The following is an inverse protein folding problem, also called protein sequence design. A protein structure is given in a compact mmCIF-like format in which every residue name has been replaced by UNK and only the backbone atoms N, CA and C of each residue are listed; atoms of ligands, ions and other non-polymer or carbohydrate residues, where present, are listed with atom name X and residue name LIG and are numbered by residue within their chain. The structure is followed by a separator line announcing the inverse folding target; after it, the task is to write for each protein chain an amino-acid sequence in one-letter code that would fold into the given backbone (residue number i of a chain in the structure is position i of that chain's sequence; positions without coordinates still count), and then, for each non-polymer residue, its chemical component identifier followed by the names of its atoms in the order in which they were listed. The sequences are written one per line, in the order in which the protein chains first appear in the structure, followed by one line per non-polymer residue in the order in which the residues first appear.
data_IF_255456846762
#
_entry.id   IF_255456846762
#
_cell.length_a   1.000
_cell.length_b   1.000
_cell.length_c   1.000
_cell.angle_alpha   90.00
_cell.angle_beta   90.00
_cell.angle_gamma   90.00
#
_symmetry.space_group_name_H-M   'P 1'
#
loop_
_entity.id
_entity.type
_entity.pdbx_description
1 polymer ?
#
# COMPACT_ATOMS: atom_id res chain seq x y z
N UNK A 1 1.18 49.99 12.67
CA UNK A 1 0.18 48.48 12.43
C UNK A 1 1.30 47.98 11.75
N UNK A 2 2.26 47.15 12.30
CA UNK A 2 3.22 46.27 11.46
C UNK A 2 2.39 44.82 11.82
N UNK A 3 1.69 44.08 10.92
CA UNK A 3 1.66 42.62 11.22
C UNK A 3 2.94 42.13 10.55
N UNK A 4 3.37 41.13 12.06
CA UNK A 4 4.63 40.72 11.86
C UNK A 4 3.93 39.09 11.19
N UNK A 5 5.08 39.07 10.05
CA UNK A 5 4.61 37.82 9.55
C UNK A 5 4.87 36.32 10.12
N UNK A 6 3.86 35.47 10.05
CA UNK A 6 3.86 34.34 10.14
C UNK A 6 5.20 33.38 10.35
N UNK A 7 5.17 32.65 11.26
CA UNK A 7 6.50 31.66 11.17
C UNK A 7 6.32 30.97 9.74
N UNK A 8 7.17 30.54 8.92
CA UNK A 8 7.12 30.23 7.56
C UNK A 8 8.01 28.43 7.93
N UNK A 9 7.20 27.69 7.73
CA UNK A 9 8.53 26.46 7.68
C UNK A 9 8.58 25.83 6.47
N UNK A 10 10.19 25.19 6.61
CA UNK A 10 10.79 24.96 5.16
C UNK A 10 10.34 23.52 5.13
N UNK A 11 9.91 22.56 4.61
CA UNK A 11 9.96 21.20 4.67
C UNK A 11 10.73 20.93 2.73
N UNK A 12 12.10 20.04 3.61
CA UNK A 12 13.11 19.78 2.31
C UNK A 12 12.40 17.97 2.10
N UNK A 13 11.65 17.94 1.02
CA UNK A 13 11.65 16.42 0.42
C UNK A 13 13.14 16.02 0.49
N UNK A 14 13.59 14.93 1.39
CA UNK A 14 14.92 14.60 0.56
C UNK A 14 14.65 13.32 0.29
N UNK A 15 13.96 12.46 -0.91
CA UNK A 15 14.57 11.69 -1.82
C UNK A 15 15.50 11.07 -1.59
N UNK A 16 16.14 10.30 -1.25
CA UNK A 16 17.75 9.70 -1.08
C UNK A 16 17.38 8.32 -2.24
N UNK A 17 17.44 9.00 -3.86
CA UNK A 17 17.60 8.35 -4.76
C UNK A 17 19.65 9.07 -4.98
N UNK A 18 20.36 8.03 -5.44
CA UNK A 18 21.77 7.89 -6.08
C UNK A 18 21.62 8.98 -7.56
N UNK A 19 21.91 10.64 -7.19
CA UNK A 19 21.86 11.19 -8.43
C UNK A 19 21.97 10.90 -9.96
N UNK A 20 21.24 11.14 -11.12
CA UNK A 20 21.94 12.47 -11.81
C UNK A 20 21.00 13.72 -11.61
N UNK A 21 21.49 15.04 -11.24
CA UNK A 21 20.71 16.12 -11.19
C UNK A 21 19.98 16.12 -10.15
N UNK A 22 20.40 16.53 -8.83
CA UNK A 22 19.55 17.88 -8.39
C UNK A 22 18.26 18.51 -9.31
N UNK A 23 17.73 18.38 -9.85
CA UNK A 23 17.14 19.73 -10.05
C UNK A 23 16.16 19.80 -8.52
N UNK A 24 16.05 21.26 -8.14
CA UNK A 24 15.52 21.97 -6.81
C UNK A 24 14.12 21.39 -6.91
N UNK A 25 13.42 20.74 -6.02
CA UNK A 25 12.13 20.32 -6.11
C UNK A 25 11.45 21.80 -5.28
N UNK A 26 10.71 22.26 -5.90
CA UNK A 26 10.19 23.86 -5.37
C UNK A 26 9.95 23.59 -4.11
N UNK A 27 10.37 24.49 -3.09
CA UNK A 27 9.99 24.57 -1.44
C UNK A 27 8.25 24.38 -1.81
N UNK A 28 7.37 23.21 -1.45
CA UNK A 28 6.34 23.97 -1.04
C UNK A 28 5.89 24.33 -0.02
N UNK A 29 5.43 25.70 0.30
CA UNK A 29 4.87 26.13 1.12
C UNK A 29 3.62 26.15 1.53
N UNK A 30 3.74 26.04 2.94
CA UNK A 30 2.05 25.37 3.11
C UNK A 30 1.97 26.57 4.54
N UNK A 31 0.68 27.34 4.18
CA UNK A 31 0.27 28.28 5.42
C UNK A 31 0.14 27.92 6.47
N UNK A 32 0.51 28.19 7.74
CA UNK A 32 0.24 27.73 8.99
C UNK A 32 -1.17 28.28 9.48
N UNK A 33 -1.98 27.74 10.21
CA UNK A 33 -3.67 28.66 10.40
C UNK A 33 -3.09 28.07 12.32
N UNK A 34 -3.05 29.71 12.86
CA UNK A 34 -3.43 29.87 14.10
C UNK A 34 -4.66 28.84 14.24
N UNK A 35 -4.40 28.29 15.62
CA UNK A 35 -5.81 27.49 16.27
C UNK A 35 -6.59 28.59 17.14
N UNK A 36 -5.64 29.68 17.31
CA UNK A 36 -6.19 30.47 18.36
C UNK A 36 -5.43 31.92 18.79
N UNK A 37 -5.95 32.94 19.15
CA UNK A 37 -5.04 34.27 18.79
C UNK A 37 -5.07 34.14 20.48
N UNK A 38 -3.36 34.74 20.41
CA UNK A 38 -2.25 34.97 21.87
C UNK A 38 -2.23 36.28 22.00
N UNK A 39 -2.55 36.70 23.29
CA UNK A 39 -2.01 37.76 24.00
C UNK A 39 -0.58 37.85 23.73
N UNK A 40 0.27 39.41 23.79
CA UNK A 40 1.44 39.83 23.65
C UNK A 40 2.39 39.30 24.87
N UNK A 41 3.61 39.11 25.31
CA UNK A 41 4.12 39.13 26.55
C UNK A 41 4.13 40.77 27.10
N UNK A 42 3.96 40.41 28.07
CA UNK A 42 3.88 41.92 29.33
C UNK A 42 5.09 41.71 30.31
N UNK A 43 5.86 42.23 31.01
CA UNK A 43 6.37 42.30 31.94
C UNK A 43 5.14 43.36 32.86
N UNK A 44 4.75 42.59 34.12
CA UNK A 44 3.93 43.36 35.22
C UNK A 44 4.40 43.17 36.61
N UNK A 45 4.74 43.72 37.45
CA UNK A 45 6.22 43.72 38.55
C UNK A 45 7.22 42.99 37.87
N UNK A 46 7.29 41.87 38.74
CA UNK A 46 8.39 41.09 38.95
C UNK A 46 8.22 39.42 37.58
N UNK A 47 6.74 39.68 37.25
CA UNK A 47 6.52 38.37 36.26
C UNK A 47 6.18 38.92 34.84
N UNK A 48 6.84 37.95 33.94
CA UNK A 48 6.08 38.39 32.98
C UNK A 48 5.15 37.68 32.50
N UNK A 49 3.91 38.07 32.27
CA UNK A 49 2.88 37.06 31.69
C UNK A 49 2.70 36.82 29.69
N UNK A 50 2.32 36.13 30.38
CA UNK A 50 1.37 35.34 28.51
C UNK A 50 3.20 35.08 27.81
N UNK A 51 4.05 34.25 28.45
CA UNK A 51 5.02 34.06 27.69
C UNK A 51 5.12 32.10 27.33
N UNK A 52 5.76 32.12 25.76
CA UNK A 52 5.38 30.90 24.89
C UNK A 52 5.82 29.79 26.23
N UNK A 53 5.11 28.64 26.82
CA UNK A 53 5.63 27.31 27.22
C UNK A 53 5.45 26.74 25.91
N UNK A 54 4.65 26.43 25.50
CA UNK A 54 4.35 25.48 24.82
C UNK A 54 4.56 25.45 22.93
N UNK A 55 4.59 24.91 22.24
CA UNK A 55 4.11 25.08 20.91
C UNK A 55 4.18 23.70 20.22
N UNK A 56 2.88 23.39 19.78
CA UNK A 56 2.18 22.23 18.42
C UNK A 56 1.84 22.80 17.65
N UNK A 57 2.64 22.06 16.47
CA UNK A 57 2.36 22.05 14.92
C UNK A 57 1.51 20.89 14.81
N UNK A 58 0.04 20.83 14.18
CA UNK A 58 -0.22 19.82 14.20
C UNK A 58 -0.79 19.55 12.43
N UNK A 59 -0.03 18.72 11.29
CA UNK A 59 -0.01 18.60 10.06
C UNK A 59 -0.86 17.74 9.75
N UNK A 60 -1.78 17.89 8.88
CA UNK A 60 -2.73 17.32 8.44
C UNK A 60 -2.24 16.82 6.99
N UNK A 61 -2.03 15.17 6.82
CA UNK A 61 -1.58 14.63 5.61
C UNK A 61 -3.08 13.58 4.76
N UNK A 62 -3.17 13.76 3.56
CA UNK A 62 -3.72 13.12 2.94
C UNK A 62 -3.67 11.55 2.89
N UNK A 63 -4.54 10.94 2.40
CA UNK A 63 -3.84 9.28 1.95
C UNK A 63 -2.76 9.42 0.89
N UNK A 64 -2.88 9.73 0.14
CA UNK A 64 -1.34 10.07 -0.61
C UNK A 64 0.08 10.25 0.29
N UNK A 65 0.21 11.05 1.43
CA UNK A 65 1.09 11.48 2.34
C UNK A 65 1.58 12.83 1.83
N UNK A 66 0.87 13.57 1.45
CA UNK A 66 0.95 14.93 1.22
C UNK A 66 0.11 15.85 2.09
N UNK A 67 0.90 17.01 2.63
CA UNK A 67 0.40 17.72 3.61
C UNK A 67 -0.31 18.32 2.83
N UNK A 68 -1.77 18.30 3.57
CA UNK A 68 -3.14 19.27 3.21
C UNK A 68 -3.36 20.41 3.65
N UNK A 69 -2.79 20.32 5.04
CA UNK A 69 -3.15 21.47 6.44
C UNK A 69 -1.81 21.71 7.67
N UNK A 70 -1.55 22.75 8.11
CA UNK A 70 -0.65 23.02 9.10
C UNK A 70 -1.19 23.96 10.08
N UNK A 71 -1.46 23.33 11.11
CA UNK A 71 -1.96 24.43 12.28
C UNK A 71 -0.90 24.67 13.26
N UNK A 72 -1.06 25.59 14.22
CA UNK A 72 -0.17 25.35 15.36
C UNK A 72 -1.08 26.12 16.71
N UNK A 73 -0.59 25.34 17.64
CA UNK A 73 -1.39 25.85 18.91
C UNK A 73 0.04 26.30 19.96
N UNK A 74 -0.57 27.14 20.95
CA UNK A 74 0.78 27.81 21.31
C UNK A 74 0.30 27.47 22.83
N UNK A 75 0.61 27.21 23.48
CA UNK A 75 0.37 27.46 25.52
C UNK A 75 1.45 28.22 26.40
N UNK A 76 0.51 29.49 26.89
CA UNK A 76 1.27 30.52 27.28
C UNK A 76 1.45 30.25 28.96
N UNK A 77 2.46 31.01 29.46
CA UNK A 77 2.83 30.81 30.68
C UNK A 77 2.99 32.06 31.72
N UNK A 78 3.50 32.05 32.80
CA UNK A 78 3.23 33.37 33.79
C UNK A 78 4.79 32.85 34.72
N UNK A 79 6.14 33.70 33.67
CA UNK A 79 7.24 32.97 34.67
C UNK A 79 7.61 34.33 35.56
N UNK A 80 8.04 34.43 36.61
CA UNK A 80 8.97 35.43 37.49
C UNK A 80 9.98 35.50 37.25
N UNK A 81 10.57 36.91 37.22
CA UNK A 81 11.82 37.31 36.57
C UNK A 81 13.16 36.34 37.74
N UNK A 82 12.95 35.98 39.01
CA UNK A 82 13.39 35.44 40.16
C UNK A 82 13.88 33.90 39.23
N UNK A 83 12.44 33.37 38.75
CA UNK A 83 13.05 31.84 38.62
C UNK A 83 13.90 32.04 37.14
N UNK A 84 15.29 31.11 37.57
CA UNK A 84 16.42 31.05 36.26
C UNK A 84 16.06 30.07 35.23
N UNK A 85 14.79 29.11 35.18
CA UNK A 85 15.03 28.19 34.01
C UNK A 85 13.73 28.24 33.95
N UNK A 86 13.66 28.32 32.19
CA UNK A 86 11.86 28.42 31.54
C UNK A 86 12.53 27.13 30.71
N UNK A 87 11.43 26.02 30.72
CA UNK A 87 11.40 25.05 29.50
C UNK A 87 10.64 25.24 28.70
N UNK A 88 10.60 25.37 27.62
CA UNK A 88 9.90 25.38 26.24
C UNK A 88 9.80 24.35 25.50
N UNK A 89 8.75 23.53 25.21
CA UNK A 89 8.34 22.66 24.56
C UNK A 89 7.98 22.60 23.40
N UNK A 90 8.64 21.83 22.38
CA UNK A 90 8.01 22.42 20.92
C UNK A 90 7.63 20.78 20.32
N UNK A 91 6.43 20.65 19.69
CA UNK A 91 5.93 19.00 19.57
C UNK A 91 5.31 19.62 17.96
N UNK A 92 5.69 18.32 17.29
CA UNK A 92 4.95 18.49 15.72
C UNK A 92 4.05 16.79 15.60
N UNK A 93 3.16 16.85 15.64
CA UNK A 93 1.80 15.92 15.48
C UNK A 93 1.71 15.70 13.77
N UNK A 94 1.39 14.25 13.05
CA UNK A 94 0.88 14.20 12.01
C UNK A 94 -0.47 13.70 11.98
N UNK A 95 -1.65 13.99 11.58
CA UNK A 95 -2.70 13.26 11.79
C UNK A 95 -3.50 12.99 10.10
N UNK A 96 -3.96 12.57 9.48
CA UNK A 96 -4.82 12.03 8.55
C UNK A 96 -5.85 12.90 8.32
N UNK A 97 -5.86 13.57 7.34
CA UNK A 97 -7.12 14.60 7.10
C UNK A 97 -8.08 13.44 6.65
N UNK A 98 -9.54 14.23 7.16
CA UNK A 98 -10.56 13.37 6.11
C UNK A 98 -10.72 13.65 5.48
N UNK A 99 -10.89 11.93 4.91
CA UNK A 99 -11.03 11.86 3.02
C UNK A 99 -12.36 12.76 2.59
N UNK A 100 -12.09 13.43 2.02
CA UNK A 100 -12.75 14.13 0.79
C UNK A 100 -13.03 13.18 -0.43
N UNK A 101 -14.36 12.34 -0.59
CA UNK A 101 -14.79 11.59 -1.46
C UNK A 101 -14.44 12.04 -2.89
N UNK A 102 -13.06 11.38 -3.38
CA UNK A 102 -12.64 11.34 -4.60
C UNK A 102 -13.29 10.59 -5.56
N UNK A 103 -13.59 10.60 -6.48
CA UNK A 103 -15.25 9.65 -7.68
C UNK A 103 -14.03 8.47 -7.47
N UNK A 104 -15.05 7.35 -7.23
CA UNK A 104 -14.32 6.00 -7.00
C UNK A 104 -14.77 5.25 -8.69
N UNK A 105 -13.88 5.69 -9.24
CA UNK A 105 -13.74 4.87 -10.76
C UNK A 105 -12.82 3.47 -10.34
N UNK A 106 -13.97 2.30 -10.59
CA UNK A 106 -13.29 1.21 -10.34
C UNK A 106 -12.55 0.52 -11.01
N UNK A 107 -10.88 0.86 -10.86
CA UNK A 107 -10.06 0.16 -12.04
C UNK A 107 -9.30 -1.39 -11.56
N UNK A 108 -9.53 -1.39 -9.85
CA UNK A 108 -8.43 -2.78 -9.47
C UNK A 108 -9.98 -3.78 -10.07
N UNK A 109 -9.89 -5.29 -9.73
CA UNK A 109 -10.22 -5.99 -9.28
C UNK A 109 -11.25 -6.11 -7.86
N UNK A 110 -12.38 -6.64 -7.47
CA UNK A 110 -13.24 -6.80 -6.75
C UNK A 110 -13.06 -8.22 -6.16
N UNK A 111 -12.76 -8.78 -5.21
CA UNK A 111 -13.21 -10.20 -4.63
C UNK A 111 -14.65 -10.33 -4.84
N UNK A 112 -14.90 -11.74 -5.26
CA UNK A 112 -16.10 -12.54 -5.73
C UNK A 112 -16.50 -12.30 -7.12
N UNK A 113 -15.64 -11.15 -8.10
CA UNK A 113 -15.62 -10.90 -9.17
C UNK A 113 -15.83 -11.83 -9.82
N UNK A 114 -16.47 -12.48 -10.92
CA UNK A 114 -15.48 -12.98 -11.63
C UNK A 114 -14.58 -12.81 -12.96
N UNK A 115 -13.26 -13.47 -13.19
CA UNK A 115 -12.24 -13.48 -13.63
C UNK A 115 -12.41 -13.64 -15.28
N UNK A 116 -12.26 -12.34 -16.16
CA UNK A 116 -12.71 -13.03 -17.60
C UNK A 116 -10.94 -13.07 -18.45
N UNK A 117 -11.33 -14.10 -18.90
CA UNK A 117 -10.32 -14.40 -20.13
C UNK A 117 -10.32 -14.31 -21.46
N UNK A 118 -9.74 -14.35 -22.04
CA UNK A 118 -9.26 -14.07 -23.89
C UNK A 118 -9.26 -15.08 -24.36
N UNK A 119 -10.41 -15.77 -25.28
CA UNK A 119 -10.49 -17.07 -26.19
C UNK A 119 -10.52 -16.51 -27.48
N UNK A 120 -9.69 -16.80 -28.35
CA UNK A 120 -9.57 -16.49 -29.52
C UNK A 120 -10.20 -14.90 -29.84
N UNK A 121 -9.59 -14.19 -28.69
CA UNK A 121 -9.71 -13.15 -29.35
C UNK A 121 -11.05 -12.59 -28.36
N UNK A 122 -11.96 -13.59 -28.36
CA UNK A 122 -13.53 -13.04 -27.79
C UNK A 122 -12.85 -13.10 -26.44
N UNK A 123 -12.97 -11.86 -25.08
CA UNK A 123 -13.27 -11.56 -23.52
C UNK A 123 -14.70 -12.42 -23.04
N UNK A 124 -14.11 -13.40 -22.47
CA UNK A 124 -15.50 -14.21 -21.41
C UNK A 124 -15.05 -14.77 -19.91
N UNK A 125 -15.99 -14.92 -18.90
CA UNK A 125 -15.88 -15.17 -18.04
C UNK A 125 -14.66 -16.79 -18.33
N UNK A 126 -13.71 -16.45 -17.23
CA UNK A 126 -13.05 -18.25 -16.55
C UNK A 126 -13.87 -18.98 -16.07
N UNK A 127 -14.43 -20.16 -17.01
CA UNK A 127 -15.20 -21.42 -16.32
C UNK A 127 -14.15 -22.52 -15.41
N UNK A 128 -14.36 -22.68 -14.49
CA UNK A 128 -14.04 -24.06 -14.16
C UNK A 128 -15.16 -24.74 -13.69
N UNK A 129 -14.23 -26.01 -13.76
CA UNK A 129 -15.92 -27.81 -13.32
C UNK A 129 -15.64 -27.52 -12.22
N UNK A 130 -17.41 -27.43 -11.70
CA UNK A 130 -17.44 -27.80 -10.36
C UNK A 130 -17.62 -29.36 -10.13
N UNK A 131 -17.61 -30.49 -10.57
CA UNK A 131 -18.30 -31.91 -10.80
C UNK A 131 -19.57 -31.57 -10.36
N UNK A 132 -20.51 -32.87 -10.26
CA UNK A 132 -21.77 -32.85 -10.32
C UNK A 132 -22.08 -33.31 -8.47
N UNK A 133 -23.43 -32.98 -8.12
CA UNK A 133 -23.84 -33.32 -6.49
C UNK A 133 -23.47 -34.89 -6.26
N UNK A 134 -23.21 -35.52 -7.50
CA UNK A 134 -23.30 -37.17 -6.99
C UNK A 134 -21.74 -37.94 -7.20
N UNK A 135 -20.78 -36.66 -7.57
CA UNK A 135 -19.09 -37.02 -7.62
C UNK A 135 -18.76 -37.51 -9.02
N UNK A 136 -19.67 -37.49 -9.83
CA UNK A 136 -19.52 -37.68 -11.19
C UNK A 136 -19.04 -36.52 -12.27
N UNK A 137 -18.14 -36.83 -13.06
CA UNK A 137 -17.48 -35.71 -13.72
C UNK A 137 -18.68 -35.35 -14.92
N UNK A 138 -18.73 -33.85 -15.20
CA UNK A 138 -20.00 -33.58 -15.91
C UNK A 138 -19.62 -32.35 -16.90
N UNK A 139 -18.94 -32.20 -18.01
CA UNK A 139 -18.79 -31.04 -19.17
C UNK A 139 -19.74 -29.97 -18.96
N UNK A 140 -21.08 -30.24 -18.36
CA UNK A 140 -21.77 -28.99 -18.32
C UNK A 140 -21.98 -28.26 -17.27
N UNK A 141 -21.46 -28.92 -15.97
CA UNK A 141 -21.54 -28.59 -14.53
C UNK A 141 -19.98 -27.59 -14.30
N UNK A 142 -20.25 -26.14 -14.83
CA UNK A 142 -19.40 -25.18 -14.73
C UNK A 142 -19.58 -24.11 -14.34
N UNK A 143 -18.45 -23.07 -13.18
CA UNK A 143 -18.92 -22.06 -12.50
C UNK A 143 -17.65 -20.80 -12.90
N UNK A 144 -18.07 -19.28 -12.49
CA UNK A 144 -17.15 -18.83 -12.78
C UNK A 144 -15.87 -18.89 -11.88
N UNK A 145 -15.04 -18.73 -12.45
CA UNK A 145 -13.48 -18.24 -11.63
C UNK A 145 -13.70 -16.83 -10.76
N UNK A 146 -14.10 -16.97 -9.55
CA UNK A 146 -14.42 -16.11 -8.79
C UNK A 146 -12.94 -15.23 -8.05
N UNK A 147 -12.58 -13.75 -8.68
CA UNK A 147 -10.85 -13.04 -8.24
C UNK A 147 -10.94 -13.55 -6.83
N UNK A 148 -9.70 -14.20 -6.07
CA UNK A 148 -9.54 -14.30 -4.35
C UNK A 148 -10.30 -15.60 -3.61
N UNK A 149 -11.11 -15.98 -4.76
CA UNK A 149 -11.42 -17.40 -3.97
C UNK A 149 -10.65 -18.61 -4.82
N UNK A 150 -9.98 -19.74 -3.84
CA UNK A 150 -9.57 -20.43 -3.90
C UNK A 150 -10.30 -21.75 -3.72
N UNK A 151 -10.01 -22.50 -5.54
CA UNK A 151 -11.01 -23.94 -5.19
C UNK A 151 -10.41 -25.01 -5.48
N UNK A 152 -10.63 -26.03 -4.81
CA UNK A 152 -10.17 -27.45 -5.31
C UNK A 152 -11.75 -28.24 -5.61
N UNK A 153 -11.91 -29.01 -6.86
CA UNK A 153 -13.06 -29.39 -7.03
C UNK A 153 -12.20 -30.80 -7.76
N UNK A 154 -13.15 -32.58 -7.63
CA UNK A 154 -12.72 -33.55 -7.97
C UNK A 154 -13.83 -34.11 -8.47
N UNK A 155 -13.69 -34.82 -8.99
CA UNK A 155 -14.49 -35.76 -9.35
C UNK A 155 -14.33 -37.06 -9.98
N UNK A 156 -15.05 -38.03 -10.05
CA UNK A 156 -14.67 -39.80 -10.47
C UNK A 156 -14.89 -39.40 -12.23
N UNK A 157 -14.58 -39.82 -13.29
CA UNK A 157 -14.72 -39.50 -14.35
C UNK A 157 -15.06 -41.45 -15.03
N UNK A 158 -16.45 -41.49 -14.71
CA UNK A 158 -17.27 -42.86 -14.75
C UNK A 158 -17.57 -42.64 -16.34
N UNK A 159 -16.78 -42.76 -17.14
CA UNK A 159 -16.64 -43.18 -18.58
C UNK A 159 -15.75 -44.36 -18.84
N UNK A 160 -16.09 -45.03 -20.13
CA UNK A 160 -15.27 -46.31 -20.53
C UNK A 160 -14.86 -46.02 -21.71
N UNK A 161 -14.17 -45.43 -22.20
CA UNK A 161 -13.28 -45.11 -23.22
C UNK A 161 -12.62 -46.22 -24.24
N UNK A 162 -13.12 -46.68 -25.54
CA UNK A 162 -12.85 -47.47 -26.87
C UNK A 162 -11.78 -47.30 -27.03
N UNK A 163 -11.06 -45.98 -27.33
CA UNK A 163 -9.57 -45.96 -27.28
C UNK A 163 -8.91 -44.58 -26.46
N UNK A 164 -7.44 -44.45 -26.12
CA UNK A 164 -6.54 -43.44 -25.79
C UNK A 164 -7.35 -41.93 -25.98
N UNK A 165 -7.56 -41.89 -27.74
CA UNK A 165 -7.96 -40.57 -27.90
C UNK A 165 -9.23 -40.11 -27.39
N UNK A 166 -10.31 -40.87 -27.29
CA UNK A 166 -11.29 -40.44 -26.49
C UNK A 166 -11.33 -40.41 -24.97
N UNK A 167 -10.58 -41.06 -24.24
CA UNK A 167 -10.54 -41.03 -22.87
C UNK A 167 -9.46 -39.60 -22.32
N UNK A 168 -8.53 -39.40 -23.71
CA UNK A 168 -7.82 -37.93 -23.19
C UNK A 168 -8.83 -36.94 -23.56
N UNK A 169 -9.46 -36.72 -24.88
CA UNK A 169 -10.55 -35.94 -25.35
C UNK A 169 -11.34 -35.58 -24.27
N UNK A 170 -11.98 -36.59 -23.54
CA UNK A 170 -13.17 -36.49 -22.16
C UNK A 170 -12.51 -35.74 -21.03
N UNK A 171 -11.10 -36.79 -20.43
CA UNK A 171 -10.42 -35.50 -19.85
C UNK A 171 -9.72 -34.46 -19.94
N UNK A 172 -9.71 -33.97 -21.07
CA UNK A 172 -9.73 -32.13 -21.55
C UNK A 172 -10.74 -31.43 -20.81
N UNK A 173 -11.70 -32.13 -22.16
CA UNK A 173 -13.07 -31.68 -21.71
C UNK A 173 -13.39 -31.30 -20.36
N UNK A 174 -13.06 -31.92 -19.79
CA UNK A 174 -13.66 -32.12 -18.53
C UNK A 174 -12.80 -30.73 -17.32
N UNK A 175 -11.40 -30.91 -17.69
CA UNK A 175 -10.43 -30.26 -17.18
C UNK A 175 -10.52 -28.49 -17.63
N UNK A 176 -10.40 -28.48 -18.56
CA UNK A 176 -10.18 -27.00 -19.17
C UNK A 176 -11.25 -26.48 -19.71
N UNK A 177 -12.19 -27.27 -20.38
CA UNK A 177 -13.60 -27.10 -21.30
C UNK A 177 -13.19 -27.28 -22.56
N UNK A 178 -13.06 -26.05 -23.08
CA UNK A 178 -13.21 -25.92 -24.90
C UNK A 178 -11.93 -25.55 -25.06
N UNK A 179 -11.66 -24.67 -24.00
CA UNK A 179 -10.01 -24.44 -24.31
C UNK A 179 -9.32 -23.74 -22.97
N UNK A 180 -8.13 -23.43 -23.29
CA UNK A 180 -7.41 -22.52 -22.14
C UNK A 180 -7.28 -21.11 -22.67
N UNK A 181 -7.96 -19.84 -21.73
CA UNK A 181 -7.75 -18.66 -22.22
C UNK A 181 -6.16 -18.56 -22.66
N UNK A 182 -6.03 -17.48 -23.73
CA UNK A 182 -4.69 -17.13 -24.20
C UNK A 182 -4.08 -15.78 -23.46
N UNK A 183 -5.02 -15.22 -23.16
CA UNK A 183 -4.53 -14.41 -21.88
C UNK A 183 -5.34 -13.57 -20.96
N UNK A 184 -5.71 -12.98 -19.77
CA UNK A 184 -6.20 -13.06 -18.75
C UNK A 184 -6.41 -11.13 -18.46
N UNK A 185 -7.39 -11.10 -18.43
CA UNK A 185 -7.52 -9.49 -17.82
C UNK A 185 -6.79 -9.34 -16.57
N UNK A 186 -5.94 -7.89 -15.88
CA UNK A 186 -5.59 -7.58 -15.20
C UNK A 186 -6.01 -7.15 -14.27
N UNK A 187 -6.98 -6.32 -14.50
CA UNK A 187 -7.66 -4.91 -14.40
C UNK A 187 -9.54 -5.24 -14.27
N UNK A 188 -10.60 -4.57 -13.58
CA UNK A 188 -11.60 -4.43 -14.02
C UNK A 188 -11.72 -4.15 -15.32
N UNK A 189 -12.45 -4.21 -16.12
CA UNK A 189 -12.92 -3.45 -17.54
C UNK A 189 -11.96 -3.34 -18.64
N UNK A 190 -11.04 -4.63 -18.62
CA UNK A 190 -9.61 -4.40 -19.40
C UNK A 190 -10.45 -4.27 -21.51
N UNK A 191 -9.58 -3.50 -21.80
CA UNK A 191 -10.12 -2.96 -23.23
C UNK A 191 -8.56 -2.69 -24.15
N UNK A 192 -7.52 -2.31 -23.48
CA UNK A 192 -6.38 -1.97 -24.33
C UNK A 192 -5.40 -3.04 -24.00
N UNK A 193 -4.64 -3.82 -25.15
CA UNK A 193 -3.56 -4.65 -25.07
C UNK A 193 -2.72 -4.97 -23.76
N UNK A 194 -2.31 -3.84 -23.17
CA UNK A 194 -1.72 -3.64 -22.02
C UNK A 194 -2.52 -4.17 -20.46
N UNK A 195 -3.77 -4.47 -20.88
CA UNK A 195 -4.79 -4.74 -19.43
C UNK A 195 -4.63 -6.21 -19.51
N UNK A 196 -3.84 -6.90 -20.17
CA UNK A 196 -3.80 -8.40 -20.32
C UNK A 196 -2.78 -9.04 -19.90
N UNK A 197 -2.56 -9.72 -19.49
CA UNK A 197 -1.35 -10.58 -19.61
C UNK A 197 -1.46 -12.35 -20.07
N UNK A 198 -0.19 -12.52 -20.52
CA UNK A 198 -0.49 -13.84 -21.30
C UNK A 198 -0.45 -15.08 -20.10
N UNK A 199 -1.37 -16.07 -20.26
CA UNK A 199 -1.23 -17.44 -19.58
C UNK A 199 0.19 -18.40 -20.39
N UNK A 200 0.65 -18.34 -19.26
CA UNK A 200 1.96 -19.94 -19.59
C UNK A 200 0.99 -20.86 -18.97
N UNK A 201 0.88 -22.06 -19.86
CA UNK A 201 0.54 -23.25 -20.04
C UNK A 201 1.52 -24.17 -20.11
N UNK A 202 1.60 -25.22 -19.44
CA UNK A 202 2.36 -26.41 -18.30
C UNK A 202 1.46 -27.38 -19.20
N UNK A 203 1.69 -28.14 -20.37
CA UNK A 203 0.76 -29.19 -20.98
C UNK A 203 1.40 -30.53 -20.65
N UNK A 204 0.93 -31.76 -20.59
CA UNK A 204 1.60 -32.72 -20.77
C UNK A 204 2.30 -32.88 -22.10
N UNK A 205 3.91 -33.80 -21.63
CA UNK A 205 4.90 -33.64 -22.05
C UNK A 205 4.35 -35.35 -23.62
N UNK A 206 4.63 -35.13 -24.60
CA UNK A 206 4.42 -35.92 -25.44
C UNK A 206 4.77 -37.26 -25.11
N UNK A 207 4.24 -38.15 -25.11
CA UNK A 207 4.91 -39.82 -24.88
C UNK A 207 5.29 -40.66 -26.41
N UNK A 208 6.81 -40.96 -26.11
CA UNK A 208 6.86 -41.55 -27.27
C UNK A 208 6.77 -43.09 -27.09
N UNK A 209 5.73 -43.47 -27.64
CA UNK A 209 5.40 -44.98 -27.90
C UNK A 209 3.66 -45.13 -28.32
N UNK A 210 3.75 -46.63 -29.15
CA UNK A 210 2.48 -46.88 -29.17
C UNK A 210 1.48 -47.11 -27.82
N UNK A 211 0.59 -46.44 -28.13
CA UNK A 211 -0.53 -46.35 -26.65
C UNK A 211 -1.79 -47.00 -26.80
N UNK A 212 -1.91 -48.26 -26.03
CA UNK A 212 -3.25 -48.55 -26.34
C UNK A 212 -3.86 -48.74 -25.19
N UNK A 213 -5.03 -49.22 -24.62
CA UNK A 213 -6.05 -49.22 -23.79
C UNK A 213 -5.26 -50.31 -22.85
N UNK A 214 -4.62 -51.63 -23.21
CA UNK A 214 -4.25 -52.56 -22.38
C UNK A 214 -2.65 -52.04 -21.73
N UNK A 215 -1.74 -51.29 -22.80
CA UNK A 215 -0.23 -50.65 -22.58
C UNK A 215 -0.45 -49.56 -21.16
N UNK A 216 -1.89 -48.66 -21.55
CA UNK A 216 -1.81 -47.31 -20.65
C UNK A 216 -1.75 -46.42 -21.52
N UNK A 217 -3.12 -45.45 -21.60
CA UNK A 217 -2.76 -44.08 -22.22
C UNK A 217 -2.24 -42.71 -21.09
N UNK A 218 -2.08 -42.27 -21.69
CA UNK A 218 -1.19 -40.85 -20.81
C UNK A 218 -2.17 -39.75 -21.21
N UNK A 219 -2.95 -39.62 -19.71
CA UNK A 219 -3.92 -38.80 -20.16
C UNK A 219 -3.83 -37.61 -18.81
N UNK A 220 -4.55 -36.22 -19.10
CA UNK A 220 -4.05 -35.40 -18.01
C UNK A 220 -5.82 -36.05 -16.72
N UNK A 221 -4.83 -36.04 -15.33
CA UNK A 221 -5.54 -35.96 -14.23
C UNK A 221 -5.82 -35.05 -13.69
N UNK A 222 -5.05 -34.25 -13.50
CA UNK A 222 -5.62 -32.79 -12.58
C UNK A 222 -4.93 -31.83 -13.65
N UNK A 223 -5.10 -30.20 -13.21
CA UNK A 223 -5.24 -29.10 -13.42
C UNK A 223 -5.30 -28.21 -12.41
N UNK A 224 -4.50 -27.33 -12.66
CA UNK A 224 -4.12 -26.20 -11.19
C UNK A 224 -3.66 -24.83 -12.21
N UNK A 225 -4.79 -24.03 -12.04
CA UNK A 225 -4.53 -22.54 -12.03
C UNK A 225 -4.04 -21.76 -10.82
N UNK A 226 -2.90 -21.28 -11.64
CA UNK A 226 -2.33 -19.92 -10.53
C UNK A 226 -2.15 -18.89 -10.73
N UNK A 227 -2.56 -18.02 -10.43
CA UNK A 227 -3.11 -16.82 -10.37
C UNK A 227 -2.26 -15.54 -9.32
N UNK A 228 -1.27 -15.04 -9.60
CA UNK A 228 -0.67 -14.43 -8.81
C UNK A 228 -1.26 -12.67 -9.63
N UNK A 229 -1.67 -12.06 -8.11
CA UNK A 229 -1.85 -10.83 -8.08
C UNK A 229 -1.56 -10.06 -6.67
N UNK A 230 -1.17 -8.48 -7.09
CA UNK A 230 -1.10 -8.02 -6.32
C UNK A 230 -1.74 -6.41 -6.44
N UNK A 231 -1.44 -6.01 -5.13
CA UNK A 231 -1.73 -4.39 -5.13
C UNK A 231 -1.12 -3.65 -5.50
N UNK A 232 -1.41 -2.61 -6.71
CA UNK A 232 -0.99 -1.31 -7.64
C UNK A 232 -1.37 -0.98 -7.58
N UNK A 233 -0.65 0.41 -7.58
CA UNK A 233 -1.45 2.44 -7.37
C UNK A 233 -0.76 3.04 -5.99
N UNK A 234 -1.56 4.08 -5.47
CA UNK A 234 -0.87 4.66 -4.02
C UNK A 234 -1.70 3.80 -3.05
N UNK A 235 -0.62 3.56 -1.98
CA UNK A 235 -0.64 2.96 -0.86
C UNK A 235 -2.38 3.60 -0.34
N UNK A 236 -2.58 4.68 -0.60
CA UNK A 236 -4.09 4.90 -0.03
C UNK A 236 -5.21 4.56 -1.12
N UNK A 237 -5.02 3.77 -1.62
CA UNK A 237 -5.57 3.71 -3.02
C UNK A 237 -5.47 2.27 -3.59
N UNK A 238 -4.83 1.53 -2.98
CA UNK A 238 -4.33 -0.04 -3.42
C UNK A 238 -5.38 -0.50 -4.33
N UNK A 239 -5.42 -0.75 -5.54
CA UNK A 239 -6.02 -1.43 -6.90
C UNK A 239 -5.44 -3.08 -6.96
N UNK A 240 -6.78 -4.08 -7.03
CA UNK A 240 -5.97 -5.01 -6.96
C UNK A 240 -5.56 -5.70 -8.85
N UNK A 241 -4.57 -5.79 -9.13
CA UNK A 241 -4.63 -6.56 -10.24
C UNK A 241 -3.96 -7.59 -10.31
N UNK A 242 -3.95 -8.84 -11.65
CA UNK A 242 -3.56 -10.57 -11.63
C UNK A 242 -2.39 -9.55 -12.64
N UNK A 243 -1.51 -10.30 -11.79
CA UNK A 243 0.05 -9.92 -12.53
C UNK A 243 0.64 -11.45 -13.54
N UNK A 244 -0.04 -12.72 -13.40
CA UNK A 244 0.35 -13.79 -14.01
C UNK A 244 -0.25 -14.50 -13.91
N UNK A 245 -0.45 -15.51 -14.93
CA UNK A 245 -1.54 -16.96 -14.37
C UNK A 245 -0.15 -17.83 -15.75
N UNK A 246 -0.33 -18.99 -14.48
CA UNK A 246 0.28 -20.67 -14.83
C UNK A 246 -0.60 -21.23 -14.43
N UNK A 247 -1.13 -21.96 -16.29
CA UNK A 247 -1.81 -23.19 -15.98
C UNK A 247 -0.79 -24.74 -16.07
N UNK A 248 -1.18 -25.56 -15.04
CA UNK A 248 -0.46 -26.35 -14.90
C UNK A 248 -0.95 -28.21 -15.57
N UNK A 249 -0.82 -28.49 -16.63
CA UNK A 249 -1.36 -30.21 -16.01
C UNK A 249 -0.89 -31.18 -15.76
N UNK A 250 -1.23 -31.85 -14.52
CA UNK A 250 -0.79 -33.50 -13.86
C UNK A 250 -1.05 -34.56 -15.03
N UNK A 251 -0.14 -35.12 -15.31
CA UNK A 251 -0.97 -36.29 -15.94
C UNK A 251 -0.27 -38.18 -16.04
N UNK A 252 -0.77 -38.77 -16.03
CA UNK A 252 0.01 -40.51 -15.45
C UNK A 252 -1.22 -41.09 -16.77
N UNK A 253 -0.46 -42.05 -16.67
CA UNK A 253 -0.75 -43.59 -17.71
C UNK A 253 -1.82 -44.38 -17.03
N UNK A 254 -2.82 -44.12 -17.46
CA UNK A 254 -4.27 -44.79 -17.40
C UNK A 254 -4.68 -45.73 -17.78
N UNK A 255 -5.32 -46.93 -17.62
CA UNK A 255 -5.98 -47.87 -18.32
C UNK A 255 -7.20 -47.25 -19.06
N UNK A 256 -7.79 -47.43 -19.93
CA UNK A 256 -9.27 -47.19 -20.49
C UNK A 256 -10.42 -47.59 -19.49
N UNK A 257 -10.29 -48.97 -18.82
CA UNK A 257 -11.16 -49.38 -18.11
C UNK A 257 -11.37 -48.42 -16.78
N UNK A 258 -10.00 -47.63 -16.65
CA UNK A 258 -10.17 -47.14 -15.33
C UNK A 258 -10.76 -45.93 -14.90
N UNK A 259 -11.17 -45.63 -13.80
CA UNK A 259 -12.09 -44.33 -13.93
C UNK A 259 -11.57 -43.59 -12.76
N UNK A 260 -10.60 -43.09 -13.21
CA UNK A 260 -9.54 -41.80 -12.37
C UNK A 260 -10.54 -40.79 -11.67
N UNK A 261 -9.84 -40.08 -10.43
CA UNK A 261 -10.52 -39.00 -10.25
C UNK A 261 -10.19 -38.10 -11.04
N UNK A 262 -10.78 -37.00 -11.97
CA UNK A 262 -9.78 -35.75 -12.17
C UNK A 262 -10.48 -34.62 -11.17
N UNK A 263 -8.95 -33.74 -10.83
CA UNK A 263 -9.07 -32.74 -10.06
C UNK A 263 -8.64 -30.85 -10.63
N UNK A 264 -9.06 -30.36 -10.28
CA UNK A 264 -9.28 -28.83 -10.69
C UNK A 264 -8.96 -28.15 -9.32
N UNK A 265 -7.75 -27.40 -9.44
CA UNK A 265 -7.70 -26.15 -8.39
C UNK A 265 -6.89 -25.39 -8.94
N UNK A 266 -7.63 -24.19 -8.21
CA UNK A 266 -7.14 -22.95 -8.65
C UNK A 266 -6.77 -21.81 -7.41
N UNK A 267 -5.89 -21.37 -7.16
CA UNK A 267 -5.11 -20.70 -6.20
C UNK A 267 -4.19 -19.12 -6.57
N UNK A 268 -5.26 -18.71 -5.89
CA UNK A 268 -4.79 -17.20 -5.78
C UNK A 268 -3.56 -16.64 -5.00
N UNK A 269 -1.95 -16.04 -5.14
CA UNK A 269 -1.31 -16.31 -4.73
C UNK A 269 -0.86 -14.46 -4.96
N UNK A 270 -0.70 -13.92 -3.24
CA UNK A 270 -0.88 -12.32 -3.08
C UNK A 270 0.73 -12.22 -3.31
N UNK A 271 1.24 -11.57 -4.30
CA UNK A 271 2.88 -10.92 -4.71
C UNK A 271 2.84 -9.34 -4.17
N UNK A 272 1.82 -8.73 -3.61
CA UNK A 272 2.23 -7.35 -3.35
C UNK A 272 3.86 -7.19 -2.75
N UNK A 273 4.13 -6.16 -2.91
CA UNK A 273 5.28 -5.82 -2.62
C UNK A 273 4.99 -4.07 -2.23
N UNK A 274 4.97 -4.15 -0.58
CA UNK A 274 4.96 -2.82 0.06
C UNK A 274 6.06 -1.90 0.18
N UNK A 275 6.10 -0.68 -0.49
CA UNK A 275 7.38 -0.06 -0.03
C UNK A 275 7.64 0.04 1.14
N UNK A 276 8.77 0.20 1.24
CA UNK A 276 10.17 0.04 2.48
C UNK A 276 9.16 1.78 3.14
N UNK A 277 8.35 0.98 4.28
CA UNK A 277 7.72 2.38 5.52
C UNK A 277 8.87 3.77 5.38
N UNK A 278 8.76 5.03 4.65
CA UNK A 278 9.73 6.05 4.57
C UNK A 278 10.75 5.94 5.97
N UNK A 279 12.11 5.44 5.87
CA UNK A 279 13.02 5.22 6.81
C UNK A 279 13.31 7.23 7.14
N UNK A 280 12.64 7.62 8.81
CA UNK A 280 12.69 8.64 9.38
C UNK A 280 11.42 9.47 9.21
N UNK A 281 10.97 10.09 10.23
CA UNK A 281 10.24 11.37 10.79
C UNK A 281 10.84 12.26 9.63
N UNK A 282 10.05 13.01 8.64
CA UNK A 282 10.80 13.73 8.32
C UNK A 282 11.29 14.99 9.15
N UNK A 283 12.83 15.39 9.08
CA UNK A 283 13.28 16.14 10.44
C UNK A 283 12.88 17.38 9.73
N UNK A 284 12.29 18.21 10.41
CA UNK A 284 11.95 19.66 9.95
C UNK A 284 13.47 20.28 9.74
N UNK A 285 13.60 20.95 9.11
CA UNK A 285 14.45 21.92 9.19
C UNK A 285 14.27 23.09 9.39
N UNK A 286 14.73 23.70 10.99
CA UNK A 286 14.09 24.37 11.93
C UNK A 286 15.08 25.23 11.23
N UNK A 287 14.48 26.13 10.36
CA UNK A 287 15.41 27.89 10.55
C UNK A 287 14.23 28.96 11.12
N UNK A 288 14.97 28.98 12.34
CA UNK A 288 14.46 29.85 13.02
C UNK A 288 14.53 31.15 12.34
N UNK A 289 14.05 32.58 12.47
CA UNK A 289 13.83 33.69 11.69
C UNK A 289 15.07 34.53 13.00
N UNK A 290 15.62 35.31 12.32
CA UNK A 290 16.72 35.92 12.94
C UNK A 290 16.61 36.53 14.08
N UNK A 291 15.41 37.07 14.23
CA UNK A 291 14.41 37.58 15.45
C UNK A 291 13.60 36.63 16.53
N UNK A 292 13.66 35.56 16.14
CA UNK A 292 12.72 34.41 16.78
C UNK A 292 12.94 34.76 18.42
N UNK A 293 14.44 35.28 19.04
CA UNK A 293 14.23 35.51 20.14
C UNK A 293 14.43 37.18 20.64
N UNK A 294 14.21 37.91 19.46
CA UNK A 294 14.25 39.05 20.09
C UNK A 294 13.08 40.39 20.59
N UNK A 295 13.00 40.99 21.24
CA UNK A 295 13.89 41.26 21.77
C UNK A 295 14.16 40.54 23.26
N UNK A 296 15.57 39.81 23.34
CA UNK A 296 16.08 39.20 24.86
C UNK A 296 16.44 40.65 25.77
N UNK A 297 15.68 40.76 26.32
CA UNK A 297 15.96 42.02 27.52
C UNK A 297 16.19 41.02 28.87
N UNK A 298 18.01 40.63 28.86
CA UNK A 298 18.21 40.58 30.10
C UNK A 298 18.20 41.51 30.95
N UNK A 299 17.48 41.64 32.01
CA UNK A 299 17.92 42.97 32.92
C UNK A 299 19.42 42.81 33.37
N UNK A 300 19.87 43.13 33.12
CA UNK A 300 21.06 44.26 33.61
C UNK A 300 21.24 44.53 35.17
N UNK A 301 21.13 43.96 36.20
CA UNK A 301 21.11 44.04 37.76
C UNK A 301 22.38 45.31 37.68
N UNK A 302 22.29 46.18 37.73
CA UNK A 302 23.54 47.15 37.93
C UNK A 302 23.36 47.56 39.28
N UNK A 303 24.13 46.37 39.75
CA UNK A 303 24.74 47.06 41.10
C UNK A 303 26.07 47.69 41.58
N UNK A 304 26.00 48.79 41.43
CA UNK A 304 27.56 49.52 41.49
C UNK A 304 28.02 49.38 42.65
N UNK A 305 29.02 48.48 43.15
CA UNK A 305 29.84 47.81 44.19
C UNK A 305 31.43 47.23 43.51
N UNK A 306 32.55 47.92 44.09
CA UNK A 306 33.44 47.38 43.14
C UNK A 306 33.95 45.95 43.85
N UNK A 307 34.10 45.30 42.91
CA UNK A 307 35.54 44.00 43.02
C UNK A 307 35.29 42.68 42.08
N UNK A 308 36.43 42.51 41.74
CA UNK A 308 37.12 40.84 40.87
C UNK A 308 36.30 40.38 40.10
N UNK A 309 36.55 40.17 39.01
CA UNK A 309 36.20 39.03 38.17
C UNK A 309 35.54 37.72 38.52
N UNK A 310 34.68 37.14 38.04
CA UNK A 310 34.61 35.92 37.53
C UNK A 310 33.43 35.59 36.42
N UNK A 311 34.38 35.09 35.43
CA UNK A 311 33.42 34.58 33.95
C UNK A 311 32.08 33.27 34.70
N UNK A 312 31.38 33.35 34.46
CA UNK A 312 30.37 32.07 35.18
C UNK A 312 29.19 31.92 33.82
N UNK A 313 29.59 31.08 32.90
CA UNK A 313 29.00 30.66 32.00
C UNK A 313 27.87 29.98 32.68
N UNK A 314 26.59 30.25 32.61
CA UNK A 314 25.36 29.92 33.42
C UNK A 314 24.10 29.96 32.87
N UNK A 315 23.56 29.80 31.55
CA UNK A 315 22.23 29.44 31.76
C UNK A 315 22.14 28.44 30.10
N UNK A 316 22.47 27.51 30.33
CA UNK A 316 21.67 26.65 29.66
C UNK A 316 20.56 26.14 28.68
N UNK A 317 20.03 26.84 27.68
CA UNK A 317 18.84 26.98 27.25
C UNK A 317 18.86 25.30 27.05
N UNK A 318 18.19 24.33 27.33
CA UNK A 318 17.84 22.88 27.14
C UNK A 318 16.64 23.00 26.94
N UNK A 319 16.67 22.74 25.39
CA UNK A 319 15.42 22.40 24.56
C UNK A 319 15.23 20.90 24.94
N UNK A 320 14.32 20.08 25.55
CA UNK A 320 13.52 19.27 25.23
C UNK A 320 12.70 19.29 23.96
N UNK A 321 13.12 18.55 23.04
CA UNK A 321 11.87 18.08 21.67
C UNK A 321 11.75 16.23 22.50
N UNK A 322 10.30 16.48 23.01
CA UNK A 322 9.71 15.35 22.99
C UNK A 322 8.56 15.49 21.80
N UNK A 323 8.79 13.65 21.07
CA UNK A 323 8.29 13.72 20.29
C UNK A 323 6.81 12.40 20.75
N UNK A 324 5.33 12.73 20.96
CA UNK A 324 4.56 11.99 21.58
C UNK A 324 3.58 11.35 20.42
N UNK A 325 3.79 10.37 20.10
CA UNK A 325 2.88 9.50 19.44
C UNK A 325 1.67 8.72 19.95
N UNK A 326 0.74 9.31 19.44
CA UNK A 326 -0.64 8.25 19.35
C UNK A 326 -0.88 7.85 17.80
#
# INVERSE_FOLDING_TARGET
MDSKPAPSMRISSFYGYPSPSLASVPAMKINIQPMSQWPQPVLIGNVCKNVTSQVSYILNFSASGEIVSASVDVQLADVKISDSNMVQTFSVQYQPSTPTATSQVKLGLAPGEPVTGQFAGQANPILVSSGLPDGVCSVSSRRPLLFKENLLTSCLLNFVAQDCQQLNTQAYAFLRGNSTPEFVAMTHGAQAASDWTRVIVSDCAPQQGNQSCSTGCWIPTSMSYQLLWAQRGLVSHPQNQITGVKVTFSCETLQCSSKPHLTVDVTFVETTVYPEVPRGRPTPDWKLPFDFFYPFRMAALTNRAAGLLRFGFGGMLTIVMSQVLL
#
